data_IF_833399174372
#
_entry.id   IF_833399174372
#
_cell.length_a   1.000
_cell.length_b   1.000
_cell.length_c   1.000
_cell.angle_alpha   90.00
_cell.angle_beta   90.00
_cell.angle_gamma   90.00
#
_symmetry.space_group_name_H-M   'P 1'
#
loop_
_entity.id
_entity.type
_entity.pdbx_description
1 polymer ?
#
# COMPACT_ATOMS: atom_id res chain seq x y z
N UNK A 1 26.48 6.97 17.99
CA UNK A 1 25.51 5.85 18.81
C UNK A 1 24.33 6.28 17.91
N UNK A 2 24.26 5.48 16.80
CA UNK A 2 22.50 5.59 16.18
C UNK A 2 21.72 5.07 17.33
N UNK A 3 20.87 5.79 17.11
CA UNK A 3 19.41 5.35 18.31
C UNK A 3 18.57 4.09 17.68
N UNK A 4 18.76 3.04 18.73
CA UNK A 4 18.22 1.81 18.99
C UNK A 4 16.56 1.89 18.04
N UNK A 5 16.36 1.73 16.99
CA UNK A 5 14.99 0.44 16.40
C UNK A 5 13.96 0.93 17.42
N UNK A 6 12.55 2.03 16.90
CA UNK A 6 11.88 1.93 17.89
C UNK A 6 10.57 0.55 17.83
N UNK A 7 10.14 0.01 18.44
CA UNK A 7 9.30 -1.26 18.55
C UNK A 7 8.44 -0.38 17.67
N UNK A 8 8.67 -1.69 16.42
CA UNK A 8 7.22 -1.66 15.52
C UNK A 8 6.22 -2.18 16.59
N UNK A 9 4.88 -2.08 16.33
CA UNK A 9 3.11 -2.26 16.77
C UNK A 9 3.03 -3.79 15.81
N UNK A 10 3.11 -4.53 16.69
CA UNK A 10 2.76 -6.43 16.02
C UNK A 10 0.99 -6.22 15.64
N UNK A 11 0.99 -6.11 14.27
CA UNK A 11 -0.91 -6.29 13.94
C UNK A 11 -1.54 -7.92 14.81
N UNK A 12 -2.77 -7.32 15.48
CA UNK A 12 -3.41 -7.68 16.46
C UNK A 12 -4.42 -8.70 15.35
N UNK A 13 -5.20 -8.08 14.41
CA UNK A 13 -6.07 -8.62 13.53
C UNK A 13 -5.71 -8.10 11.96
N UNK A 14 -5.93 -8.60 10.77
CA UNK A 14 -5.70 -7.86 9.86
C UNK A 14 -7.20 -8.42 9.26
N UNK A 15 -7.93 -7.72 8.43
CA UNK A 15 -9.19 -8.13 7.61
C UNK A 15 -9.06 -7.42 6.30
N UNK A 16 -9.64 -8.38 5.67
CA UNK A 16 -9.16 -8.44 4.08
C UNK A 16 -10.51 -8.40 3.51
N UNK A 17 -11.02 -7.31 2.50
CA UNK A 17 -12.30 -6.97 2.34
C UNK A 17 -12.32 -7.23 1.13
N UNK A 18 -12.41 -8.45 1.02
CA UNK A 18 -12.10 -9.34 -0.70
C UNK A 18 -13.61 -8.85 -1.56
N UNK A 19 -14.99 -9.30 -0.72
CA UNK A 19 -15.89 -9.34 -1.39
C UNK A 19 -16.15 -7.54 -1.94
N UNK A 20 -16.47 -6.86 -0.85
CA UNK A 20 -16.46 -5.10 -1.01
C UNK A 20 -15.21 -4.89 -2.08
N UNK A 21 -14.41 -5.09 -2.09
CA UNK A 21 -13.09 -4.59 -2.62
C UNK A 21 -12.60 -3.29 -2.30
N UNK A 22 -12.57 -2.85 -0.57
CA UNK A 22 -12.61 -1.75 -0.55
C UNK A 22 -11.13 -1.33 0.17
N UNK A 23 -10.55 -2.68 0.92
CA UNK A 23 -9.15 -2.50 0.99
C UNK A 23 -9.12 -3.47 2.53
N UNK A 24 -7.90 -3.08 2.85
CA UNK A 24 -7.41 -3.84 4.17
C UNK A 24 -7.12 -3.54 5.58
N UNK A 25 -8.33 -3.74 6.39
CA UNK A 25 -8.09 -3.02 8.24
C UNK A 25 -7.20 -3.54 8.79
N UNK A 26 -6.64 -3.21 9.42
CA UNK A 26 -5.70 -3.77 10.49
C UNK A 26 -5.82 -3.19 11.85
N UNK A 27 -6.06 -3.77 12.74
CA UNK A 27 -6.19 -3.43 14.27
C UNK A 27 -4.59 -3.89 14.95
N UNK A 28 -3.89 -2.78 15.67
CA UNK A 28 -2.58 -3.03 15.98
C UNK A 28 -3.03 -3.34 17.16
N UNK A 29 -1.75 -4.02 18.28
CA UNK A 29 -1.51 -4.42 19.57
C UNK A 29 -1.75 -3.01 20.86
N UNK A 30 -1.51 -2.11 19.83
CA UNK A 30 -1.26 -0.62 20.38
C UNK A 30 -2.84 -0.01 20.53
N UNK A 31 -3.67 -0.13 20.09
CA UNK A 31 -4.78 -0.04 19.34
C UNK A 31 -4.83 1.24 18.53
N UNK A 32 -4.11 1.21 17.82
CA UNK A 32 -3.93 1.73 16.57
C UNK A 32 -5.36 0.90 15.47
N UNK A 33 -5.94 1.98 14.58
CA UNK A 33 -6.71 0.97 14.07
C UNK A 33 -6.05 1.74 12.17
N UNK A 34 -5.72 1.31 11.43
CA UNK A 34 -5.38 1.42 10.09
C UNK A 34 -6.19 0.81 8.82
N UNK A 35 -6.78 1.67 8.09
CA UNK A 35 -7.49 1.28 6.92
C UNK A 35 -6.33 1.56 5.53
N UNK A 36 -6.15 0.59 4.43
CA UNK A 36 -5.77 0.58 3.51
C UNK A 36 -6.57 0.35 2.38
N UNK A 37 -6.42 0.93 1.20
CA UNK A 37 -6.86 0.93 -0.07
C UNK A 37 -6.08 -0.24 -1.05
N UNK A 38 -6.83 -1.01 -1.59
CA UNK A 38 -5.62 -1.96 -2.47
C UNK A 38 -4.97 -1.12 -3.68
N UNK A 39 -5.20 0.08 -3.73
CA UNK A 39 -4.77 0.79 -4.83
C UNK A 39 -3.44 1.39 -4.05
N UNK A 40 -3.77 2.09 -2.67
CA UNK A 40 -2.64 2.47 -2.07
C UNK A 40 -1.15 1.44 -1.97
N UNK A 41 -2.36 0.39 -1.18
CA UNK A 41 -1.09 -0.87 -0.86
C UNK A 41 -0.49 -1.16 -2.31
N UNK A 42 -1.12 -1.51 -3.79
CA UNK A 42 -0.01 -1.28 -5.07
C UNK A 42 0.79 -0.24 -5.45
N UNK A 43 0.38 0.95 -5.29
CA UNK A 43 1.53 1.73 -4.84
C UNK A 43 2.34 1.92 -3.82
N UNK A 44 2.21 1.49 -2.71
CA UNK A 44 3.31 1.17 -1.94
C UNK A 44 3.73 -0.28 -1.73
N UNK A 45 3.62 -1.18 -2.78
CA UNK A 45 4.50 -2.41 -3.15
C UNK A 45 6.11 -2.52 -2.88
N UNK A 46 6.56 -3.28 -1.57
CA UNK A 46 8.08 -3.03 -1.21
C UNK A 46 8.81 -4.08 -2.50
N UNK A 47 8.61 -4.34 -3.26
CA UNK A 47 8.85 -5.37 -4.32
C UNK A 47 9.83 -4.79 -4.97
N UNK A 48 11.34 -5.03 -5.08
CA UNK A 48 12.48 -4.51 -5.86
C UNK A 48 12.38 -3.64 -6.96
N UNK A 49 11.34 -4.25 -7.74
CA UNK A 49 11.18 -3.48 -8.90
C UNK A 49 10.17 -2.23 -8.39
N UNK A 50 9.10 -2.12 -7.86
CA UNK A 50 8.44 -1.25 -7.83
C UNK A 50 8.83 -0.12 -6.99
N UNK A 51 9.93 -0.50 -5.75
CA UNK A 51 11.32 0.36 -5.18
C UNK A 51 11.99 0.89 -5.73
N UNK A 52 12.27 0.43 -7.12
CA UNK A 52 13.37 0.77 -8.09
C UNK A 52 12.98 2.13 -8.69
N UNK A 53 11.84 1.52 -8.78
CA UNK A 53 10.72 2.55 -10.39
C UNK A 53 10.24 3.63 -9.83
N UNK A 54 9.58 3.61 -8.21
CA UNK A 54 9.41 4.63 -7.43
C UNK A 54 10.45 6.10 -7.08
N UNK A 55 11.54 5.00 -6.48
CA UNK A 55 12.50 5.91 -6.17
C UNK A 55 13.04 6.77 -7.65
N UNK A 56 13.46 6.44 -8.94
CA UNK A 56 13.37 6.48 -10.27
C UNK A 56 12.64 7.91 -10.38
N UNK A 57 11.55 8.01 -10.07
CA UNK A 57 10.50 8.86 -10.29
C UNK A 57 10.45 10.05 -8.96
N UNK A 58 11.15 9.43 -7.93
CA UNK A 58 10.83 10.55 -6.72
C UNK A 58 9.56 10.28 -5.72
N UNK A 59 8.78 9.21 -6.55
CA UNK A 59 7.90 9.03 -5.31
C UNK A 59 7.97 8.59 -4.30
N UNK A 60 7.03 8.78 -3.39
CA UNK A 60 6.58 8.22 -2.38
C UNK A 60 5.90 7.12 -1.84
N UNK A 61 5.57 6.21 -1.14
CA UNK A 61 5.18 5.24 -0.79
C UNK A 61 3.82 5.17 -0.71
N UNK A 62 2.77 4.91 -1.86
CA UNK A 62 1.42 5.00 -1.66
C UNK A 62 1.05 5.75 -2.67
N UNK A 63 1.86 6.61 -3.10
CA UNK A 63 1.82 8.20 -4.06
C UNK A 63 1.43 6.99 -5.70
N UNK A 64 0.32 7.61 -6.28
CA UNK A 64 0.15 7.12 -7.27
C UNK A 64 0.66 7.89 -8.25
N UNK A 65 1.30 7.12 -9.12
CA UNK A 65 1.86 7.23 -10.79
C UNK A 65 0.91 8.60 -11.96
N UNK A 66 1.14 10.22 -12.08
CA UNK A 66 0.59 11.05 -12.44
C UNK A 66 1.26 10.81 -13.64
N UNK A 67 0.08 10.69 -14.41
CA UNK A 67 0.39 11.17 -15.88
C UNK A 67 0.91 12.55 -16.08
N UNK A 68 1.99 12.93 -17.51
CA UNK A 68 2.16 14.15 -17.61
C UNK A 68 1.33 15.22 -17.93
N UNK A 69 0.80 16.08 -17.52
CA UNK A 69 0.50 17.37 -18.31
C UNK A 69 0.35 17.37 -19.58
N UNK A 70 -1.34 16.76 -20.44
CA UNK A 70 -0.93 16.31 -21.68
C UNK A 70 -1.10 15.36 -22.40
N UNK A 71 -0.75 14.65 -21.51
CA UNK A 71 -0.59 13.08 -22.06
C UNK A 71 -2.10 12.04 -21.45
N UNK A 72 -2.47 11.95 -22.68
CA UNK A 72 -4.19 11.49 -22.44
C UNK A 72 -3.80 9.34 -21.06
N UNK A 73 -4.01 9.35 -20.06
CA UNK A 73 -3.89 8.53 -19.31
C UNK A 73 -4.19 7.28 -19.52
N UNK A 74 -3.26 6.25 -19.90
CA UNK A 74 -3.53 5.08 -19.88
C UNK A 74 -4.82 4.39 -19.22
N UNK A 75 -5.70 3.92 -19.53
CA UNK A 75 -6.82 3.36 -18.65
C UNK A 75 -5.94 2.18 -18.11
N UNK A 76 -5.87 2.46 -16.63
CA UNK A 76 -5.32 1.02 -15.66
C UNK A 76 -6.94 0.53 -14.53
N UNK A 77 -7.33 -0.79 -15.07
CA UNK A 77 -8.78 -1.28 -13.94
C UNK A 77 -7.70 -1.06 -12.32
N UNK A 78 -8.85 -0.96 -11.73
CA UNK A 78 -8.70 -1.44 -10.03
C UNK A 78 -8.36 -1.85 -10.01
N UNK A 79 -6.82 -2.20 -9.18
CA UNK A 79 -6.94 -3.59 -8.57
C UNK A 79 -8.12 -4.69 -7.87
N UNK A 80 -8.39 -5.43 -8.05
CA UNK A 80 -8.97 -6.18 -7.65
C UNK A 80 -8.54 -7.20 -6.70
N UNK A 81 -8.31 -7.67 -5.75
CA UNK A 81 -7.84 -8.79 -4.85
C UNK A 81 -8.71 -10.10 -5.09
N UNK A 82 -8.25 -11.35 -5.88
CA UNK A 82 -9.24 -12.84 -6.29
C UNK A 82 -9.10 -13.53 -4.89
N UNK A 83 -7.91 -13.52 -3.67
CA UNK A 83 -7.95 -14.32 -3.24
C UNK A 83 -6.86 -13.53 -1.76
N UNK A 84 -6.99 -14.27 -0.71
CA UNK A 84 -6.36 -13.74 0.75
C UNK A 84 -6.15 -14.55 1.34
N UNK A 85 -5.12 -14.91 2.05
CA UNK A 85 -4.07 -15.80 2.62
C UNK A 85 -4.13 -15.61 4.20
N UNK A 86 -4.33 -16.33 5.26
CA UNK A 86 -3.47 -15.80 6.54
C UNK A 86 -2.14 -16.01 6.76
#
# INVERSE_FOLDING_TARGET
MSPAPLPTPDPRSVDVNLTSGTGVDIDWSDGHHSHYTFTFLRDACPCALCSEERRNEGRRAGESPHSKPGELPMFRPAPKPTHAEP
#
